data_IF_073120230991
#
_entry.id   IF_073120230991
#
_cell.length_a   1.000
_cell.length_b   1.000
_cell.length_c   1.000
_cell.angle_alpha   90.00
_cell.angle_beta   90.00
_cell.angle_gamma   90.00
#
_symmetry.space_group_name_H-M   'P 1'
#
loop_
_entity.id
_entity.type
_entity.pdbx_description
1 polymer ?
#
# COMPACT_ATOMS: atom_id res chain seq x y z
N UNK A 1 -2.84 -0.37 15.59
CA UNK A 1 -1.39 -0.58 14.63
C UNK A 1 -0.95 0.55 15.00
N UNK A 2 1.16 0.67 14.59
CA UNK A 2 1.84 2.08 15.29
C UNK A 2 2.17 2.67 13.69
N UNK A 3 2.12 4.32 13.76
CA UNK A 3 2.60 4.75 12.65
C UNK A 3 3.47 5.40 12.69
N UNK A 4 4.94 6.28 11.81
CA UNK A 4 5.74 7.34 12.16
C UNK A 4 4.58 8.29 11.65
N UNK A 5 4.45 9.94 12.56
CA UNK A 5 3.71 10.69 11.82
C UNK A 5 4.60 11.50 10.65
N UNK A 6 4.03 12.12 9.41
CA UNK A 6 4.33 12.90 8.76
C UNK A 6 3.53 14.08 9.20
N UNK A 7 4.31 15.26 9.35
CA UNK A 7 3.33 16.58 9.06
C UNK A 7 2.79 16.84 7.51
N UNK A 8 1.62 17.31 7.40
CA UNK A 8 0.80 17.44 6.40
C UNK A 8 -0.21 18.55 6.38
N UNK A 9 -0.67 19.65 5.52
CA UNK A 9 -1.56 20.74 5.63
C UNK A 9 -3.02 20.33 5.80
N UNK A 10 -3.59 20.51 6.38
CA UNK A 10 -5.71 20.16 6.42
C UNK A 10 -5.54 19.41 7.91
N UNK A 11 -7.08 19.14 8.40
CA UNK A 11 -7.19 19.10 9.25
C UNK A 11 -7.19 17.04 8.83
N UNK A 12 -7.73 16.63 8.34
CA UNK A 12 -7.74 15.20 7.70
C UNK A 12 -6.57 14.09 8.14
N UNK A 13 -6.86 13.23 8.36
CA UNK A 13 -5.37 12.02 9.01
C UNK A 13 -5.47 10.93 7.34
N UNK A 14 -4.22 11.30 6.99
CA UNK A 14 -3.90 10.82 5.56
C UNK A 14 -3.48 9.57 6.03
N UNK A 15 -4.00 8.12 5.42
CA UNK A 15 -3.98 6.51 6.35
C UNK A 15 -3.13 6.02 4.65
N UNK A 16 -2.52 5.12 4.79
CA UNK A 16 -2.17 4.57 3.55
C UNK A 16 -2.74 3.52 3.33
N UNK A 17 -3.58 3.38 1.84
CA UNK A 17 -4.36 2.45 1.67
C UNK A 17 -4.14 0.88 1.89
N UNK A 18 -2.66 0.91 1.30
CA UNK A 18 -2.60 -0.80 1.88
C UNK A 18 -2.95 -0.93 2.87
N UNK A 19 -3.15 -0.52 4.41
CA UNK A 19 -3.85 -0.58 5.42
C UNK A 19 -5.42 -0.15 5.68
N UNK A 20 -5.98 -0.24 4.63
CA UNK A 20 -7.59 0.14 5.17
C UNK A 20 -8.00 -1.04 5.02
N UNK A 21 -7.84 -2.50 4.45
CA UNK A 21 -8.34 -3.35 5.07
C UNK A 21 -8.55 -3.98 6.21
N UNK A 22 -6.78 -4.14 7.40
CA UNK A 22 -6.75 -4.69 8.37
C UNK A 22 -7.94 -3.50 9.24
N UNK A 23 -7.85 -2.19 9.21
CA UNK A 23 -9.05 -1.10 9.92
C UNK A 23 -10.50 -1.30 9.56
N UNK A 24 -10.70 -1.78 8.24
CA UNK A 24 -12.08 -2.06 7.44
C UNK A 24 -13.04 -0.76 7.23
N UNK A 25 -11.33 0.08 6.83
CA UNK A 25 -11.82 1.73 6.74
C UNK A 25 -12.13 2.30 5.43
N UNK A 26 -12.67 2.82 4.80
CA UNK A 26 -13.39 3.26 3.31
C UNK A 26 -12.91 5.20 3.73
N UNK A 27 -13.26 5.38 2.84
CA UNK A 27 -12.77 6.82 2.74
C UNK A 27 -14.07 7.80 2.04
N UNK A 28 -15.23 7.32 3.39
CA UNK A 28 -16.86 8.28 2.48
C UNK A 28 -16.72 9.37 3.86
N UNK A 29 -16.49 9.29 5.06
CA UNK A 29 -16.33 9.42 5.96
C UNK A 29 -16.08 9.55 7.55
N UNK A 30 -15.50 8.09 7.62
CA UNK A 30 -15.04 7.48 8.60
C UNK A 30 -13.50 8.17 9.86
N UNK A 31 -13.90 7.97 11.17
CA UNK A 31 -12.87 8.72 11.74
C UNK A 31 -11.94 8.11 12.21
N UNK A 32 -10.74 8.09 12.57
CA UNK A 32 -9.99 7.31 13.54
C UNK A 32 -9.38 8.08 14.29
N UNK A 33 -9.15 7.72 16.03
CA UNK A 33 -8.62 8.10 17.03
C UNK A 33 -7.39 7.81 16.80
N UNK A 34 -6.04 8.78 17.13
CA UNK A 34 -4.75 9.43 16.98
C UNK A 34 -4.45 9.03 18.94
N UNK A 35 -3.75 7.73 19.24
CA UNK A 35 -3.01 7.94 20.44
C UNK A 35 -1.77 7.96 20.66
N UNK A 36 -0.83 8.82 21.69
CA UNK A 36 0.63 9.18 21.53
C UNK A 36 0.93 8.54 22.85
N UNK A 37 1.94 7.48 22.74
CA UNK A 37 2.98 6.56 23.45
C UNK A 37 3.73 8.07 24.03
N UNK A 38 3.80 7.66 25.30
CA UNK A 38 4.54 8.57 26.29
C UNK A 38 5.93 8.50 26.94
N UNK A 39 5.73 6.63 27.17
CA UNK A 39 6.83 6.10 28.40
C UNK A 39 7.56 5.67 26.97
N UNK A 40 9.18 5.48 27.28
CA UNK A 40 9.92 4.84 26.33
C UNK A 40 9.82 3.28 26.15
N UNK A 41 9.25 2.81 27.37
CA UNK A 41 8.70 1.47 27.01
C UNK A 41 7.74 1.28 25.96
N UNK A 42 6.78 2.05 25.85
CA UNK A 42 5.60 2.58 24.85
C UNK A 42 5.49 2.80 23.71
N UNK A 43 7.13 3.44 23.39
CA UNK A 43 7.29 4.18 22.52
C UNK A 43 8.27 2.28 22.08
N UNK A 44 8.90 1.91 22.22
CA UNK A 44 9.93 0.81 21.92
C UNK A 44 8.95 -0.03 21.51
N UNK A 45 7.40 -0.78 22.40
CA UNK A 45 6.55 -1.74 21.73
C UNK A 45 5.91 -1.50 20.58
N UNK A 46 5.75 -0.03 20.77
CA UNK A 46 4.74 0.59 19.14
C UNK A 46 5.66 0.37 17.67
N UNK A 47 6.87 0.71 18.14
CA UNK A 47 8.11 0.41 16.77
C UNK A 47 8.47 -0.62 16.71
N UNK A 48 8.66 -1.85 17.80
CA UNK A 48 9.08 -3.12 17.59
C UNK A 48 7.70 -3.94 16.81
N UNK A 49 6.35 -3.97 17.63
CA UNK A 49 5.38 -5.11 17.93
C UNK A 49 4.63 -4.31 16.77
N UNK A 50 4.36 -2.98 17.03
CA UNK A 50 2.89 -2.36 16.37
C UNK A 50 3.18 -1.71 15.43
N UNK A 51 4.37 -1.80 14.67
CA UNK A 51 4.49 -0.71 13.50
C UNK A 51 3.92 -1.38 12.26
N UNK A 52 3.37 -0.92 11.41
CA UNK A 52 2.42 -1.52 10.62
C UNK A 52 2.72 -2.24 9.63
N UNK A 53 4.46 -2.21 9.03
CA UNK A 53 5.01 -2.68 8.37
C UNK A 53 5.65 -4.12 9.12
N UNK A 54 5.38 -4.25 10.25
CA UNK A 54 5.34 -5.86 10.87
C UNK A 54 4.11 -6.60 10.84
N UNK A 55 2.96 -5.68 10.43
CA UNK A 55 1.51 -6.55 10.53
C UNK A 55 1.24 -7.02 9.42
N UNK A 56 2.04 -7.75 8.49
CA UNK A 56 1.91 -7.74 6.80
C UNK A 56 0.65 -9.34 6.59
N UNK A 57 0.81 -9.94 7.76
CA UNK A 57 -0.05 -11.27 7.60
C UNK A 57 -1.23 -11.29 8.77
N UNK A 58 -2.34 -11.74 8.19
CA UNK A 58 -3.68 -12.03 9.41
C UNK A 58 -2.77 -13.18 10.45
N UNK A 59 -3.45 -12.65 12.03
CA UNK A 59 -3.04 -13.65 12.96
C UNK A 59 -4.11 -14.83 13.00
N UNK A 60 -5.07 -14.68 11.97
CA UNK A 60 -5.72 -15.78 12.04
C UNK A 60 -5.75 -17.22 11.23
N UNK A 61 -5.35 -16.73 9.92
CA UNK A 61 -4.87 -17.71 9.09
C UNK A 61 -3.17 -17.59 8.02
N UNK A 62 -2.72 -16.32 8.68
CA UNK A 62 -0.78 -16.09 8.21
C UNK A 62 -0.97 -16.02 6.83
N UNK A 63 -2.42 -15.53 6.22
CA UNK A 63 -2.67 -14.85 4.80
C UNK A 63 -2.18 -13.43 4.63
N UNK A 64 -1.56 -12.97 3.18
CA UNK A 64 -0.96 -11.61 3.54
C UNK A 64 -2.89 -10.79 4.01
N UNK A 65 -2.45 -9.32 4.16
CA UNK A 65 -3.94 -8.92 4.53
C UNK A 65 -3.55 -7.23 4.16
N UNK A 66 -2.06 -7.39 3.50
CA UNK A 66 -1.81 -5.38 2.87
C UNK A 66 -1.90 -6.03 1.57
N UNK A 67 -2.71 -6.82 0.75
CA UNK A 67 -3.15 -7.02 -0.72
C UNK A 67 -3.22 -5.61 -1.49
N UNK A 68 -2.51 -5.53 -2.30
CA UNK A 68 -3.54 -4.37 -3.75
C UNK A 68 -5.36 -4.65 -3.70
N UNK A 69 -5.68 -3.01 -4.16
CA UNK A 69 -7.18 -3.39 -4.12
C UNK A 69 -7.74 -2.40 -5.15
N UNK A 70 -8.48 -2.21 -5.51
CA UNK A 70 -9.50 -1.60 -6.72
C UNK A 70 -8.48 -0.98 -7.59
N UNK A 71 -8.47 -0.03 -7.99
CA UNK A 71 -7.39 0.86 -9.01
C UNK A 71 -5.88 0.13 -8.81
N UNK A 72 -5.11 -0.46 -7.76
CA UNK A 72 -4.12 -0.93 -8.10
C UNK A 72 -4.07 -1.95 -8.96
N UNK A 73 -5.63 -2.77 -8.38
CA UNK A 73 -5.34 -4.27 -9.60
C UNK A 73 -5.69 -4.05 -10.74
N UNK A 74 -6.92 -3.06 -10.98
CA UNK A 74 -6.64 -2.83 -12.42
C UNK A 74 -5.90 -1.97 -12.99
N UNK A 75 -4.81 -0.83 -12.43
CA UNK A 75 -4.03 -0.54 -13.13
C UNK A 75 -2.52 -1.48 -13.45
N UNK A 76 -2.47 -2.26 -12.55
CA UNK A 76 -1.34 -3.72 -12.74
C UNK A 76 -2.09 -4.55 -14.13
N UNK A 77 -3.62 -5.30 -13.85
CA UNK A 77 -4.25 -5.76 -15.01
C UNK A 77 -3.89 -5.34 -16.28
N UNK A 78 -4.46 -3.97 -16.11
CA UNK A 78 -4.38 -3.18 -17.72
C UNK A 78 -2.97 -3.24 -18.55
N UNK A 79 -1.59 -2.96 -17.50
CA UNK A 79 -0.27 -2.77 -17.55
C UNK A 79 -0.02 -4.38 -18.06
N UNK A 80 -0.22 -5.35 -17.81
CA UNK A 80 -0.10 -7.02 -17.84
C UNK A 80 -0.90 -7.96 -18.76
N UNK A 81 -2.34 -7.31 -18.93
CA UNK A 81 -2.60 -7.82 -20.07
C UNK A 81 -2.30 -7.90 -21.62
N UNK A 82 -2.30 -8.61 -22.09
CA UNK A 82 -1.84 -8.87 -23.45
C UNK A 82 -3.10 -8.35 -24.45
N UNK A 83 -2.10 -7.47 -25.64
CA UNK A 83 -3.44 -6.85 -26.25
C UNK A 83 -3.48 -7.49 -27.93
N UNK A 84 -4.72 -8.16 -28.27
CA UNK A 84 -4.55 -9.35 -29.30
C UNK A 84 -4.18 -8.14 -30.59
N UNK A 85 -4.31 -7.03 -30.71
CA UNK A 85 -4.45 -5.81 -31.80
C UNK A 85 -2.37 -5.34 -31.80
N UNK A 86 -1.80 -5.68 -31.14
CA UNK A 86 -0.33 -4.40 -31.17
C UNK A 86 -0.32 -4.53 -32.71
N UNK A 87 -0.61 -2.78 -33.28
CA UNK A 87 -0.47 -2.52 -34.56
C UNK A 87 1.48 -2.17 -34.40
N UNK A 88 2.17 -2.95 -33.78
CA UNK A 88 3.78 -3.02 -34.06
C UNK A 88 4.12 -4.09 -34.52
N UNK A 89 5.14 -4.09 -35.24
CA UNK A 89 5.79 -5.05 -35.32
C UNK A 89 6.66 -5.78 -34.03
N UNK A 90 6.96 -7.13 -33.94
CA UNK A 90 7.79 -7.38 -32.73
C UNK A 90 9.22 -7.02 -32.46
N UNK A 91 9.23 -6.67 -31.03
CA UNK A 91 10.38 -5.47 -31.04
C UNK A 91 11.41 -6.73 -29.82
N UNK A 92 12.88 -6.02 -30.46
CA UNK A 92 13.56 -6.98 -29.63
C UNK A 92 14.26 -6.15 -28.66
N UNK A 93 14.38 -6.04 -27.62
CA UNK A 93 14.86 -5.06 -27.16
C UNK A 93 16.30 -5.52 -25.95
N UNK A 94 17.02 -5.16 -25.73
CA UNK A 94 18.79 -5.72 -24.79
C UNK A 94 18.57 -5.76 -23.83
N UNK A 95 17.57 -4.88 -23.36
CA UNK A 95 17.21 -4.35 -21.47
C UNK A 95 16.23 -4.11 -21.25
N UNK A 96 15.31 -3.57 -20.24
CA UNK A 96 14.28 -3.10 -19.65
C UNK A 96 14.33 -1.97 -19.76
N UNK A 97 15.17 -0.87 -19.89
CA UNK A 97 15.30 0.27 -19.82
C UNK A 97 14.94 1.12 -21.76
N UNK A 98 15.65 -0.14 -22.39
CA UNK A 98 15.02 0.45 -23.83
C UNK A 98 13.95 0.10 -24.32
N UNK A 99 12.84 -0.77 -23.60
CA UNK A 99 11.75 -1.29 -23.83
C UNK A 99 10.87 -0.05 -23.27
N UNK A 100 11.17 0.61 -22.15
CA UNK A 100 10.57 1.84 -21.12
C UNK A 100 10.68 3.07 -22.17
N UNK A 101 11.93 3.01 -22.64
CA UNK A 101 12.33 4.36 -24.26
C UNK A 101 11.19 4.39 -25.02
N UNK A 102 10.81 3.20 -25.70
CA UNK A 102 10.09 3.37 -26.72
C UNK A 102 8.48 3.04 -26.31
N UNK A 103 8.02 2.68 -24.65
CA UNK A 103 6.82 2.74 -24.41
C UNK A 103 6.16 3.98 -24.82
#
# INVERSE_FOLDING_TARGET
QAFMPVLIEGKAIQIHPMVCPPFNADFDGDQMAVHVPLSNEAKAEAMILMLSVNNILSPANGQPIVVPSQDMILGIYYLTSEREESEGKERFYNNTQDAILDF
#
